data_IF_360786235677
#
_entry.id   IF_360786235677
#
_cell.length_a   1.000
_cell.length_b   1.000
_cell.length_c   1.000
_cell.angle_alpha   90.00
_cell.angle_beta   90.00
_cell.angle_gamma   90.00
#
_symmetry.space_group_name_H-M   'P 1'
#
loop_
_entity.id
_entity.type
_entity.pdbx_description
1 polymer ?
#
# COMPACT_ATOMS: atom_id res chain seq x y z
N UNK A 1 11.02 -34.07 32.41
CA UNK A 1 10.45 -33.31 32.24
C UNK A 1 10.45 -32.45 31.54
N UNK A 2 9.52 -32.04 30.40
CA UNK A 2 9.51 -31.09 29.46
C UNK A 2 8.30 -30.65 29.61
N UNK A 3 8.00 -30.25 30.72
CA UNK A 3 6.58 -28.98 30.91
C UNK A 3 6.26 -28.21 29.51
N UNK A 4 5.55 -29.02 29.04
CA UNK A 4 4.61 -28.07 27.83
C UNK A 4 3.93 -27.09 28.11
N UNK A 5 3.95 -25.81 28.05
CA UNK A 5 3.60 -24.37 28.75
C UNK A 5 3.09 -24.42 27.78
N UNK A 6 1.55 -24.27 28.19
CA UNK A 6 0.13 -24.33 27.85
C UNK A 6 -0.14 -22.41 28.09
N UNK A 7 1.31 -21.75 27.16
CA UNK A 7 0.51 -20.36 27.19
C UNK A 7 -1.14 -19.88 26.08
N UNK A 8 -2.00 -20.15 27.09
CA UNK A 8 -3.52 -20.72 26.33
C UNK A 8 -4.38 -20.31 27.13
N UNK A 9 -4.26 -19.08 27.30
CA UNK A 9 -5.25 -18.58 28.09
C UNK A 9 -5.15 -16.87 28.01
N UNK A 10 -6.46 -16.98 26.76
CA UNK A 10 -6.81 -15.65 26.24
C UNK A 10 -7.30 -14.91 27.33
N UNK A 11 -6.33 -13.93 27.80
CA UNK A 11 -6.73 -12.49 28.65
C UNK A 11 -8.01 -11.81 28.42
N UNK A 12 -8.66 -11.17 29.09
CA UNK A 12 -9.89 -10.35 28.44
C UNK A 12 -9.57 -9.09 28.39
N UNK A 13 -8.74 -8.29 29.14
CA UNK A 13 -8.38 -7.25 28.53
C UNK A 13 -6.50 -7.12 28.29
N UNK A 14 -6.20 -7.28 26.38
CA UNK A 14 -4.90 -7.75 26.66
C UNK A 14 -4.22 -6.69 26.35
N UNK A 15 -3.59 -6.13 27.31
CA UNK A 15 -2.64 -5.15 27.91
C UNK A 15 -0.98 -4.98 26.91
N UNK A 16 -0.44 -5.87 26.28
CA UNK A 16 0.66 -6.05 25.34
C UNK A 16 -0.03 -6.08 24.13
N UNK A 17 0.86 -5.72 22.94
CA UNK A 17 0.57 -5.30 21.96
C UNK A 17 0.56 -6.55 20.74
N UNK A 18 1.07 -7.47 21.57
CA UNK A 18 1.46 -8.93 21.21
C UNK A 18 0.07 -9.85 20.85
N UNK A 19 -0.35 -9.56 22.66
CA UNK A 19 -1.82 -10.36 22.69
C UNK A 19 -2.63 -9.77 22.20
N UNK A 20 -2.85 -8.67 21.82
CA UNK A 20 -4.15 -7.82 21.31
C UNK A 20 -4.16 -8.07 19.61
N UNK A 21 -3.01 -8.77 18.91
CA UNK A 21 -3.20 -9.22 17.59
C UNK A 21 -3.83 -10.63 18.14
N UNK A 22 -2.78 -11.45 18.94
CA UNK A 22 -3.22 -13.32 18.64
C UNK A 22 -4.52 -13.19 19.34
N UNK A 23 -5.19 -12.14 19.71
CA UNK A 23 -6.93 -12.17 20.36
C UNK A 23 -7.64 -11.79 18.66
N UNK A 24 -6.95 -10.81 18.13
CA UNK A 24 -7.98 -10.48 17.18
C UNK A 24 -8.34 -11.40 16.24
N UNK A 25 -9.48 -11.26 16.18
CA UNK A 25 -10.32 -12.37 14.88
C UNK A 25 -9.94 -11.94 13.39
N UNK A 26 -7.97 -11.78 13.02
CA UNK A 26 -8.02 -11.28 11.89
C UNK A 26 -8.62 -12.72 10.86
N UNK A 27 -9.16 -13.95 10.92
CA UNK A 27 -9.49 -14.43 9.83
C UNK A 27 -11.30 -14.08 9.52
N UNK A 28 -11.76 -13.60 10.43
CA UNK A 28 -13.10 -13.25 10.12
C UNK A 28 -13.24 -11.75 9.71
N UNK A 29 -11.87 -11.13 9.59
CA UNK A 29 -12.36 -9.66 9.21
C UNK A 29 -11.76 -10.23 7.90
N UNK A 30 -10.56 -10.92 7.19
CA UNK A 30 -10.07 -11.26 6.02
C UNK A 30 -11.28 -12.10 5.24
N UNK A 31 -11.88 -12.92 5.73
CA UNK A 31 -13.17 -13.52 5.11
C UNK A 31 -14.40 -12.74 4.82
N UNK A 32 -14.48 -11.82 5.48
CA UNK A 32 -16.10 -10.92 5.77
C UNK A 32 -15.94 -9.53 4.90
N UNK A 33 -14.34 -9.30 4.82
CA UNK A 33 -14.35 -8.08 4.35
C UNK A 33 -14.08 -7.64 2.50
N UNK A 34 -15.26 -7.42 2.08
CA UNK A 34 -15.42 -7.04 0.81
C UNK A 34 -14.06 -7.00 0.10
N UNK A 35 -13.48 -5.62 1.08
CA UNK A 35 -12.49 -4.78 0.28
C UNK A 35 -11.32 -5.47 -0.04
N UNK A 36 -11.07 -6.90 0.41
CA UNK A 36 -9.75 -7.89 0.13
C UNK A 36 -10.31 -8.69 -1.25
N UNK A 37 -11.04 -8.63 -1.79
CA UNK A 37 -11.62 -9.39 -2.88
C UNK A 37 -11.53 -8.32 -4.14
N UNK A 38 -11.99 -6.93 -3.94
CA UNK A 38 -12.14 -5.99 -5.07
C UNK A 38 -10.81 -4.72 -4.88
N UNK A 39 -10.19 -4.82 -3.65
CA UNK A 39 -8.93 -4.23 -3.69
C UNK A 39 -8.06 -5.17 -4.81
N UNK A 40 -7.68 -6.32 -5.16
CA UNK A 40 -6.49 -6.81 -5.77
C UNK A 40 -7.07 -7.07 -7.16
N UNK A 41 -8.58 -7.11 -7.18
CA UNK A 41 -9.05 -6.72 -8.51
C UNK A 41 -8.67 -5.57 -9.14
N UNK A 42 -8.81 -4.66 -8.94
CA UNK A 42 -9.41 -2.70 -8.77
C UNK A 42 -7.77 -2.91 -9.30
N UNK A 43 -6.50 -3.21 -8.44
CA UNK A 43 -5.54 -2.83 -8.21
C UNK A 43 -5.02 -3.65 -9.63
N UNK A 44 -5.10 -5.13 -9.95
CA UNK A 44 -4.82 -5.44 -11.06
C UNK A 44 -5.26 -4.76 -12.50
N UNK A 45 -6.26 -4.63 -12.82
CA UNK A 45 -7.04 -3.54 -13.81
C UNK A 45 -6.69 -2.07 -14.22
N UNK A 46 -6.15 -1.74 -12.22
CA UNK A 46 -5.43 -0.16 -13.03
C UNK A 46 -3.78 -0.28 -13.52
N UNK A 47 -3.24 -1.33 -13.64
CA UNK A 47 -1.87 -1.43 -14.06
C UNK A 47 -1.51 -1.14 -15.48
N UNK A 48 -2.84 -1.70 -16.30
CA UNK A 48 -2.54 -1.84 -17.63
C UNK A 48 -2.94 -0.14 -18.13
N UNK A 49 -4.07 0.88 -17.24
CA UNK A 49 -4.20 1.92 -17.21
C UNK A 49 -2.73 2.80 -16.85
N UNK A 50 -2.27 2.77 -16.14
CA UNK A 50 -1.20 2.99 -15.32
C UNK A 50 0.21 3.12 -16.07
N UNK A 51 0.64 1.63 -16.91
CA UNK A 51 1.52 1.08 -17.65
C UNK A 51 1.28 2.21 -19.19
N UNK A 52 0.00 2.77 -19.55
CA UNK A 52 -0.22 3.47 -20.82
C UNK A 52 0.21 5.09 -20.71
N UNK A 53 -0.14 5.29 -19.00
CA UNK A 53 -0.41 6.34 -19.25
C UNK A 53 1.86 6.69 -19.04
N UNK A 54 2.31 5.57 -17.98
CA UNK A 54 3.52 6.10 -18.04
C UNK A 54 4.34 5.80 -19.02
N UNK A 55 3.87 5.12 -20.14
CA UNK A 55 4.36 5.20 -21.37
C UNK A 55 4.38 6.70 -22.21
N UNK A 56 3.28 6.95 -22.01
CA UNK A 56 3.15 8.30 -22.73
C UNK A 56 3.65 9.53 -21.96
N UNK A 57 3.63 9.38 -20.72
CA UNK A 57 4.70 10.34 -20.26
C UNK A 57 5.85 10.43 -20.61
N UNK A 58 6.70 8.89 -20.52
CA UNK A 58 7.91 8.74 -20.92
C UNK A 58 8.58 9.03 -22.30
N UNK A 59 7.43 9.17 -23.74
CA UNK A 59 8.24 9.68 -25.02
C UNK A 59 8.99 10.93 -25.00
N UNK A 60 9.93 11.06 -25.62
CA UNK A 60 10.98 11.95 -25.57
C UNK A 60 10.74 13.46 -26.06
N UNK A 61 9.61 13.35 -26.78
CA UNK A 61 9.02 14.42 -26.53
C UNK A 61 8.58 14.99 -26.09
N UNK A 62 7.83 14.65 -24.40
CA UNK A 62 7.51 15.07 -23.09
C UNK A 62 7.96 15.28 -22.37
N UNK A 63 9.10 14.30 -22.08
CA UNK A 63 10.62 14.43 -21.47
C UNK A 63 10.92 16.22 -22.14
N UNK A 64 11.68 16.29 -23.31
CA UNK A 64 12.21 17.59 -23.54
C UNK A 64 11.26 18.60 -23.17
N UNK A 65 10.05 18.60 -23.37
CA UNK A 65 9.34 19.39 -22.72
C UNK A 65 9.28 19.81 -21.70
N UNK A 66 9.34 19.05 -20.82
CA UNK A 66 8.91 18.77 -19.23
C UNK A 66 10.39 19.50 -18.84
N UNK A 67 11.84 19.11 -19.61
CA UNK A 67 12.82 19.51 -19.31
C UNK A 67 13.31 21.13 -19.02
N UNK A 68 12.24 21.55 -20.53
CA UNK A 68 12.55 22.96 -20.55
C UNK A 68 11.59 23.94 -19.82
N UNK A 69 10.29 23.08 -19.36
CA UNK A 69 9.09 23.58 -18.28
C UNK A 69 10.06 23.92 -17.23
N UNK A 70 10.73 22.76 -16.96
CA UNK A 70 11.33 22.38 -15.55
C UNK A 70 12.88 23.76 -15.55
N UNK A 71 13.27 23.74 -16.74
CA UNK A 71 14.36 25.01 -17.14
C UNK A 71 13.80 26.50 -16.53
N UNK A 72 13.07 26.60 -17.57
CA UNK A 72 11.95 28.04 -17.33
C UNK A 72 12.03 28.36 -15.56
N UNK A 73 11.65 27.10 -15.00
CA UNK A 73 10.93 27.44 -13.18
C UNK A 73 12.31 27.41 -12.72
N UNK A 74 12.96 26.99 -12.88
CA UNK A 74 14.49 26.68 -12.26
C UNK A 74 15.15 28.23 -12.52
N UNK A 75 15.23 28.88 -13.58
CA UNK A 75 15.79 29.69 -13.95
C UNK A 75 14.71 30.84 -12.79
N UNK A 76 15.61 31.60 -11.89
CA UNK A 76 15.17 32.75 -10.71
C UNK A 76 14.04 33.73 -12.08
N UNK A 77 13.08 34.02 -12.15
CA UNK A 77 12.33 35.17 -12.56
C UNK A 77 13.32 35.96 -11.89
N UNK A 78 13.82 36.62 -12.63
CA UNK A 78 14.82 38.01 -12.94
C UNK A 78 13.94 38.95 -12.45
N UNK A 79 13.32 39.45 -11.79
CA UNK A 79 12.66 40.78 -11.33
C UNK A 79 13.54 41.64 -10.65
#
# INVERSE_FOLDING_TARGET
MSEEQSVSRTVKYPYTYTQKIAQFPYKHYYKNQWIWRFYFISFGLSLPLFYKLHSLANVPANKEKWAESKRKQLQPDHH
#
